data_IF_968637362799
#
_entry.id   IF_968637362799
#
_cell.length_a   1.000
_cell.length_b   1.000
_cell.length_c   1.000
_cell.angle_alpha   90.00
_cell.angle_beta   90.00
_cell.angle_gamma   90.00
#
_symmetry.space_group_name_H-M   'P 1'
#
loop_
_entity.id
_entity.type
_entity.pdbx_description
1 polymer ?
#
# COMPACT_ATOMS: atom_id res chain seq x y z
N UNK A 1 13.86 8.49 36.73
CA UNK A 1 12.90 7.47 35.68
C UNK A 1 12.21 8.37 34.55
N UNK A 2 12.07 7.52 33.68
CA UNK A 2 11.83 7.78 32.26
C UNK A 2 10.50 9.06 32.20
N UNK A 3 10.35 9.52 31.33
CA UNK A 3 9.49 11.03 31.26
C UNK A 3 8.46 9.98 29.80
N UNK A 4 7.74 9.46 31.00
CA UNK A 4 6.66 9.03 30.31
C UNK A 4 4.94 9.59 30.77
N UNK A 5 4.50 9.48 29.64
CA UNK A 5 3.30 10.46 29.60
C UNK A 5 2.62 9.30 29.81
N UNK A 6 1.49 9.64 31.57
CA UNK A 6 0.44 8.64 31.49
C UNK A 6 -0.90 8.77 29.89
N UNK A 7 -1.43 7.34 29.24
CA UNK A 7 -2.49 7.33 28.53
C UNK A 7 -4.05 7.89 29.35
N UNK A 8 -3.93 7.75 30.22
CA UNK A 8 -4.89 7.39 31.35
C UNK A 8 -5.15 9.62 31.54
N UNK A 9 -4.49 10.27 32.12
CA UNK A 9 -4.88 11.40 31.97
C UNK A 9 -3.83 12.65 31.05
N UNK A 10 -2.66 11.98 30.32
CA UNK A 10 -2.27 13.05 29.57
C UNK A 10 -1.14 13.92 30.43
N UNK A 11 -1.03 13.12 31.69
CA UNK A 11 0.26 14.27 32.46
C UNK A 11 1.28 13.31 32.68
N UNK A 12 2.29 13.72 32.35
CA UNK A 12 4.11 13.17 32.84
C UNK A 12 4.17 12.42 33.81
N UNK A 13 5.56 11.71 33.96
CA UNK A 13 5.37 11.21 35.26
C UNK A 13 5.07 10.09 36.26
N UNK A 14 4.14 9.28 35.51
CA UNK A 14 3.58 7.69 35.72
C UNK A 14 3.16 7.68 34.55
N UNK A 15 2.35 5.76 34.73
CA UNK A 15 2.06 4.97 33.91
C UNK A 15 0.40 4.97 34.29
N UNK A 16 -0.06 4.58 32.96
CA UNK A 16 -1.71 4.39 32.98
C UNK A 16 -2.03 3.14 34.23
N UNK A 17 -1.33 2.20 34.64
CA UNK A 17 -1.33 1.58 35.04
C UNK A 17 -1.75 2.48 37.07
N UNK A 18 -0.97 3.21 36.95
CA UNK A 18 -0.36 4.10 38.43
C UNK A 18 -1.64 4.98 38.42
N UNK A 19 -2.62 5.28 37.37
CA UNK A 19 -3.15 6.36 37.35
C UNK A 19 -4.17 6.66 38.61
N UNK A 20 -4.34 7.46 39.24
CA UNK A 20 -5.28 7.81 40.11
C UNK A 20 -6.35 8.66 39.57
N UNK A 21 -6.18 9.49 38.79
CA UNK A 21 -7.01 10.86 37.78
C UNK A 21 -7.34 10.77 36.22
N UNK A 22 -7.49 9.38 36.38
CA UNK A 22 -7.40 8.18 34.93
C UNK A 22 -8.76 9.30 34.13
N UNK A 23 -9.12 10.08 33.01
CA UNK A 23 -10.12 10.51 32.43
C UNK A 23 -11.16 9.55 32.04
N UNK A 24 -12.44 9.39 32.13
CA UNK A 24 -13.62 8.46 31.17
C UNK A 24 -14.07 9.21 29.66
N UNK A 25 -13.63 8.42 29.13
CA UNK A 25 -13.95 8.68 27.42
C UNK A 25 -15.76 9.34 27.37
N UNK A 26 -15.59 10.40 26.35
CA UNK A 26 -17.27 10.96 26.96
C UNK A 26 -18.23 9.90 25.38
N UNK A 27 -17.41 9.43 24.50
CA UNK A 27 -17.93 8.70 23.42
C UNK A 27 -18.11 6.97 23.97
N UNK A 28 -17.11 6.10 24.58
CA UNK A 28 -17.79 4.91 25.19
C UNK A 28 -17.78 4.91 26.42
N UNK A 29 -17.66 5.77 27.74
CA UNK A 29 -17.34 5.73 28.89
C UNK A 29 -16.29 4.83 29.57
N UNK A 30 -15.41 3.86 28.63
CA UNK A 30 -13.99 3.84 29.51
C UNK A 30 -12.96 4.43 29.74
N UNK A 31 -12.06 4.17 30.69
CA UNK A 31 -11.04 4.54 31.80
C UNK A 31 -10.06 5.20 30.00
N UNK A 32 -10.24 6.15 29.55
CA UNK A 32 -9.33 6.59 28.67
C UNK A 32 -9.57 8.14 28.27
N UNK A 33 -8.77 9.08 27.88
CA UNK A 33 -9.14 10.19 27.45
C UNK A 33 -9.89 10.23 26.29
N UNK A 34 -11.07 10.92 25.83
CA UNK A 34 -11.76 11.12 24.40
C UNK A 34 -10.98 11.07 23.80
N UNK A 35 -9.79 11.29 23.15
CA UNK A 35 -8.79 11.80 22.20
C UNK A 35 -8.21 11.05 21.74
N UNK A 36 -8.16 9.75 22.56
CA UNK A 36 -7.48 8.51 22.19
C UNK A 36 -8.90 6.98 22.36
N UNK A 37 -9.74 7.48 21.82
CA UNK A 37 -10.84 6.58 21.31
C UNK A 37 -10.90 6.59 20.18
N UNK A 38 -11.28 5.13 20.58
CA UNK A 38 -10.96 4.41 18.63
C UNK A 38 -12.11 4.20 17.81
N UNK A 39 -13.08 4.69 17.41
CA UNK A 39 -14.11 4.46 16.40
C UNK A 39 -13.63 2.87 15.73
N UNK A 40 -14.45 1.89 16.22
CA UNK A 40 -14.36 0.56 15.43
C UNK A 40 -15.74 0.79 14.43
N UNK A 41 -15.14 1.05 13.01
CA UNK A 41 -15.94 0.82 11.99
C UNK A 41 -16.18 -0.41 11.85
N UNK A 42 -17.36 -1.32 12.37
CA UNK A 42 -17.30 -2.53 12.05
C UNK A 42 -17.88 -2.95 10.65
N UNK A 43 -16.73 -3.55 10.04
CA UNK A 43 -16.49 -4.29 9.30
C UNK A 43 -17.71 -5.21 8.88
N UNK A 44 -18.38 -4.39 7.49
CA UNK A 44 -19.79 -5.68 7.16
C UNK A 44 -18.78 -6.62 5.91
N UNK A 45 -19.11 -7.94 6.52
CA UNK A 45 -18.72 -9.09 5.90
C UNK A 45 -19.71 -9.27 4.45
N UNK A 46 -18.36 -8.88 3.86
CA UNK A 46 -19.14 -9.09 2.13
C UNK A 46 -18.95 -9.93 1.34
N UNK A 47 -20.17 -10.75 1.33
CA UNK A 47 -20.30 -12.54 0.37
C UNK A 47 -19.34 -12.19 -0.54
N UNK A 48 -18.95 -13.63 -1.11
CA UNK A 48 -18.27 -13.45 -2.12
C UNK A 48 -19.53 -13.74 -3.62
N UNK A 49 -20.13 -12.52 -4.16
CA UNK A 49 -20.82 -12.97 -5.13
C UNK A 49 -20.07 -12.56 -6.86
N UNK A 50 -20.35 -13.71 -7.11
CA UNK A 50 -19.03 -14.17 -8.64
C UNK A 50 -20.27 -13.12 -10.03
N UNK A 51 -19.04 -11.79 -10.19
CA UNK A 51 -19.29 -11.30 -11.56
C UNK A 51 -18.65 -10.61 -11.51
N UNK A 52 -17.96 -10.44 -13.17
CA UNK A 52 -16.88 -10.17 -14.10
C UNK A 52 -17.45 -8.56 -14.05
N UNK A 53 -16.75 -7.39 -13.33
CA UNK A 53 -16.37 -6.06 -13.81
C UNK A 53 -16.09 -5.33 -13.33
N UNK A 54 -15.35 -4.30 -14.07
CA UNK A 54 -14.41 -3.07 -12.99
C UNK A 54 -14.57 -2.77 -11.94
N UNK A 55 -14.00 -3.24 -11.26
CA UNK A 55 -13.76 -3.24 -9.86
C UNK A 55 -12.93 -1.97 -9.57
N UNK A 56 -13.36 -0.39 -9.60
CA UNK A 56 -11.59 0.32 -8.86
C UNK A 56 -11.34 -0.18 -7.40
N UNK A 57 -9.84 -0.68 -7.69
CA UNK A 57 -9.50 -1.14 -6.96
C UNK A 57 -9.18 -0.37 -5.57
N UNK A 58 -10.76 -0.57 -4.85
CA UNK A 58 -10.18 0.65 -3.06
C UNK A 58 -9.00 -0.26 -2.48
N UNK A 59 -7.79 0.19 -2.76
CA UNK A 59 -6.35 -0.40 -1.53
C UNK A 59 -7.25 0.36 -0.01
N UNK A 60 -7.63 -0.70 0.12
CA UNK A 60 -7.62 -0.52 2.04
C UNK A 60 -6.68 -0.62 2.03
N UNK A 61 -6.06 0.34 2.61
CA UNK A 61 -4.77 0.72 3.31
C UNK A 61 -5.67 0.40 4.70
N UNK A 62 -4.92 -0.35 5.15
CA UNK A 62 -4.88 -1.06 6.87
C UNK A 62 -4.35 0.02 7.63
N UNK A 63 -3.99 1.43 7.32
CA UNK A 63 -3.30 2.20 8.10
C UNK A 63 -4.11 2.63 9.28
N UNK A 64 -3.73 2.12 10.36
CA UNK A 64 -4.44 2.30 11.48
C UNK A 64 -3.15 3.00 12.97
N UNK A 65 -2.82 3.91 12.15
CA UNK A 65 -1.74 4.75 12.08
C UNK A 65 -2.46 6.18 12.94
N UNK A 66 -2.84 6.54 14.08
CA UNK A 66 -3.73 7.80 14.45
C UNK A 66 -3.38 9.23 13.51
N UNK A 67 -2.74 9.29 12.26
CA UNK A 67 -3.12 9.78 11.14
C UNK A 67 -5.10 9.69 10.61
N UNK A 68 -5.26 10.85 10.69
CA UNK A 68 -6.94 10.87 10.42
C UNK A 68 -6.98 10.07 9.07
N UNK A 69 -8.24 10.67 8.22
CA UNK A 69 -9.17 9.88 7.55
C UNK A 69 -8.66 10.95 6.01
N UNK A 70 -7.30 10.45 5.90
CA UNK A 70 -6.42 11.24 4.86
C UNK A 70 -6.78 10.57 3.61
N UNK A 71 -7.30 11.33 2.78
CA UNK A 71 -7.43 11.02 1.00
C UNK A 71 -5.92 9.86 0.89
N UNK A 72 -5.69 8.88 0.66
CA UNK A 72 -4.48 8.41 0.62
C UNK A 72 -4.21 8.29 -1.02
N UNK A 73 -3.42 9.18 -1.26
CA UNK A 73 -3.62 9.71 -2.90
C UNK A 73 -1.75 9.00 -3.28
N UNK A 74 -2.30 7.97 -3.65
CA UNK A 74 -1.31 6.97 -4.28
C UNK A 74 -0.45 7.86 -5.72
N UNK A 75 1.03 7.18 -5.41
CA UNK A 75 1.50 8.40 -7.12
C UNK A 75 1.35 7.24 -8.28
N UNK A 76 0.01 7.31 -9.21
CA UNK A 76 0.23 6.59 -10.37
C UNK A 76 0.27 6.96 -11.21
N UNK A 77 0.64 7.06 -12.07
CA UNK A 77 1.31 7.64 -13.48
C UNK A 77 0.69 6.96 -14.62
N UNK A 78 0.40 7.59 -15.73
CA UNK A 78 0.48 6.84 -17.33
C UNK A 78 1.39 6.88 -18.02
N UNK A 79 1.75 5.59 -18.15
CA UNK A 79 3.51 5.69 -18.88
C UNK A 79 2.94 5.27 -20.51
N UNK A 80 4.10 4.89 -21.11
CA UNK A 80 4.37 3.96 -22.07
C UNK A 80 5.30 3.04 -22.17
N UNK A 81 5.48 1.86 -22.00
CA UNK A 81 6.21 0.92 -21.65
C UNK A 81 6.69 -0.05 -23.35
N UNK A 82 7.57 0.00 -23.65
CA UNK A 82 8.14 -1.42 -24.61
C UNK A 82 9.38 -2.22 -24.54
N UNK A 83 9.82 -3.42 -25.06
CA UNK A 83 11.04 -3.54 -25.02
C UNK A 83 11.46 -2.85 -25.77
N UNK A 84 13.25 -3.37 -25.40
CA UNK A 84 14.50 -2.64 -26.52
C UNK A 84 14.36 -3.26 -27.88
N UNK A 85 13.76 -4.70 -27.44
CA UNK A 85 13.89 -5.79 -29.06
C UNK A 85 13.02 -5.47 -29.28
N UNK A 86 11.53 -5.20 -29.02
CA UNK A 86 10.16 -4.84 -29.87
C UNK A 86 9.61 -3.92 -30.17
N UNK A 87 8.87 -3.71 -31.19
CA UNK A 87 8.51 -2.20 -31.67
C UNK A 87 7.17 -2.15 -31.05
N UNK A 88 6.68 -3.00 -30.24
CA UNK A 88 5.18 -2.95 -29.69
C UNK A 88 5.26 -1.81 -28.38
N UNK A 89 4.58 -0.63 -28.14
CA UNK A 89 4.30 -0.19 -27.47
C UNK A 89 3.11 -0.20 -26.65
N UNK A 90 2.54 0.05 -25.36
CA UNK A 90 1.75 -0.50 -24.49
C UNK A 90 1.28 0.79 -23.86
N UNK A 91 0.19 1.66 -23.35
CA UNK A 91 -0.10 2.80 -22.90
C UNK A 91 -0.61 1.82 -21.34
N UNK A 92 -0.15 2.49 -20.44
CA UNK A 92 -0.61 1.80 -18.99
C UNK A 92 -0.67 2.78 -17.46
N UNK A 93 -1.03 2.29 -16.73
CA UNK A 93 -0.61 2.87 -15.28
C UNK A 93 0.56 2.22 -14.71
N UNK A 94 1.53 3.58 -13.90
CA UNK A 94 2.59 2.84 -13.38
C UNK A 94 2.19 3.19 -11.59
N UNK A 95 2.80 2.50 -10.56
CA UNK A 95 2.61 2.91 -9.01
C UNK A 95 4.02 3.42 -8.87
N UNK A 96 4.35 4.55 -8.45
CA UNK A 96 5.72 5.11 -8.13
C UNK A 96 5.70 4.94 -6.85
N UNK A 97 6.65 3.81 -6.46
CA UNK A 97 7.02 3.41 -5.17
C UNK A 97 8.03 3.61 -4.53
N UNK A 98 8.43 4.73 -4.18
CA UNK A 98 9.87 4.35 -3.82
C UNK A 98 9.92 3.65 -2.31
N UNK A 99 9.01 3.17 -1.86
CA UNK A 99 9.09 2.47 -0.74
C UNK A 99 9.49 0.98 -0.91
N UNK A 100 9.77 0.60 -2.86
CA UNK A 100 9.75 -1.05 -3.30
C UNK A 100 11.38 -0.99 -3.61
N UNK A 101 12.29 -2.07 -3.72
CA UNK A 101 13.13 -2.03 -3.89
C UNK A 101 13.40 -3.08 -5.34
N UNK A 102 12.29 -2.56 -6.00
CA UNK A 102 12.55 -3.38 -7.04
C UNK A 102 11.14 -2.98 -8.04
N UNK A 103 11.38 -3.06 -9.61
CA UNK A 103 10.54 -3.01 -10.61
C UNK A 103 9.59 -3.99 -10.98
N UNK A 104 8.15 -3.87 -10.73
CA UNK A 104 6.92 -4.85 -11.44
C UNK A 104 6.05 -4.74 -12.43
N UNK A 105 6.04 -5.59 -12.73
CA UNK A 105 4.70 -5.50 -14.34
C UNK A 105 4.10 -6.73 -14.37
N UNK A 106 2.61 -6.62 -14.84
CA UNK A 106 1.53 -7.80 -14.81
C UNK A 106 2.42 -8.66 -16.03
N UNK A 107 1.73 -10.39 -15.75
CA UNK A 107 1.87 -11.03 -16.63
C UNK A 107 1.31 -10.59 -18.08
N UNK A 108 0.04 -9.71 -17.51
CA UNK A 108 -1.04 -9.53 -18.81
C UNK A 108 -0.10 -8.14 -19.27
N UNK A 109 0.58 -7.39 -19.05
CA UNK A 109 1.36 -6.53 -19.89
C UNK A 109 2.36 -7.43 -20.55
N UNK A 110 2.93 -7.99 -20.45
CA UNK A 110 4.10 -9.46 -21.00
C UNK A 110 3.44 -9.66 -21.99
N UNK A 111 2.47 -10.47 -21.65
CA UNK A 111 1.45 -10.63 -23.17
C UNK A 111 1.12 -9.55 -24.13
N UNK A 112 0.66 -8.64 -23.31
CA UNK A 112 0.59 -7.55 -24.64
C UNK A 112 1.78 -6.93 -24.92
N UNK A 113 2.82 -7.03 -24.75
CA UNK A 113 4.15 -6.95 -25.44
C UNK A 113 4.25 -7.65 -26.05
N UNK A 114 4.08 -9.11 -26.33
CA UNK A 114 4.76 -10.24 -26.75
C UNK A 114 5.54 -10.23 -26.50
N UNK A 115 6.25 -10.36 -25.09
CA UNK A 115 7.46 -11.04 -24.71
C UNK A 115 7.55 -12.02 -23.93
N UNK A 116 8.32 -12.53 -23.98
CA UNK A 116 8.65 -14.25 -22.78
C UNK A 116 9.74 -13.60 -21.87
N UNK A 117 9.69 -13.98 -20.53
CA UNK A 117 10.35 -13.88 -19.23
C UNK A 117 11.07 -15.29 -19.26
N UNK A 118 12.05 -15.09 -18.37
CA UNK A 118 12.66 -16.46 -17.53
C UNK A 118 12.03 -16.51 -15.88
N UNK A 119 11.12 -18.20 -16.51
CA UNK A 119 10.83 -18.23 -15.37
C UNK A 119 11.52 -18.35 -14.07
N UNK A 120 10.98 -17.68 -12.59
CA UNK A 120 11.62 -18.05 -11.43
C UNK A 120 10.57 -17.56 -10.41
N UNK A 121 11.17 -17.70 -8.85
CA UNK A 121 10.56 -17.90 -7.74
C UNK A 121 11.33 -16.47 -7.08
N UNK A 122 10.77 -15.10 -6.89
CA UNK A 122 10.82 -14.21 -5.76
C UNK A 122 10.15 -14.28 -4.29
N UNK A 123 11.07 -14.00 -3.30
CA UNK A 123 10.22 -13.55 -1.53
C UNK A 123 10.06 -12.35 -1.83
N UNK A 124 8.61 -12.12 -2.11
CA UNK A 124 8.31 -10.87 -1.60
C UNK A 124 8.13 -10.88 -0.15
N UNK A 125 8.71 -9.78 0.18
CA UNK A 125 8.51 -8.56 1.72
C UNK A 125 7.67 -7.78 1.82
N UNK A 126 6.94 -7.48 2.70
CA UNK A 126 6.02 -6.53 2.77
C UNK A 126 5.87 -5.61 4.02
N UNK A 127 5.20 -4.98 4.44
CA UNK A 127 5.43 -4.97 5.78
C UNK A 127 4.36 -5.43 7.23
N UNK A 128 3.62 -6.13 6.25
CA UNK A 128 2.88 -7.43 7.67
C UNK A 128 3.00 -8.75 7.16
N UNK A 129 3.57 -9.12 6.36
CA UNK A 129 4.23 -10.53 5.33
C UNK A 129 5.16 -10.78 4.23
N UNK A 130 5.56 -12.01 4.46
CA UNK A 130 6.90 -12.42 3.31
C UNK A 130 5.88 -13.85 2.81
N UNK A 131 5.99 -13.82 1.36
CA UNK A 131 5.63 -14.76 0.50
C UNK A 131 6.29 -14.48 -0.79
N UNK A 132 6.74 -16.62 -0.70
CA UNK A 132 7.20 -16.76 -1.96
C UNK A 132 6.10 -16.98 -3.30
N UNK A 133 6.49 -16.19 -4.13
CA UNK A 133 5.26 -16.05 -5.39
C UNK A 133 6.49 -16.68 -6.68
N UNK A 134 5.70 -17.28 -7.75
CA UNK A 134 6.18 -17.62 -9.49
C UNK A 134 6.08 -16.35 -9.86
N UNK A 135 7.09 -16.21 -10.76
CA UNK A 135 7.50 -14.86 -11.35
C UNK A 135 8.34 -14.75 -12.83
N UNK A 136 8.57 -13.78 -13.48
CA UNK A 136 8.72 -14.05 -14.65
C UNK A 136 9.90 -12.97 -14.90
N UNK A 137 11.61 -13.15 -14.67
CA UNK A 137 12.41 -11.97 -14.93
C UNK A 137 12.37 -11.81 -16.24
N UNK A 138 12.25 -10.36 -16.61
CA UNK A 138 11.56 -9.86 -18.07
C UNK A 138 12.95 -8.84 -18.36
N UNK A 139 14.42 -9.11 -19.16
CA UNK A 139 15.34 -7.94 -19.15
C UNK A 139 14.66 -6.94 -20.42
N UNK A 140 15.10 -5.61 -20.42
CA UNK A 140 15.66 -4.89 -21.44
C UNK A 140 14.14 -4.39 -21.54
N UNK A 141 12.78 -3.87 -20.76
CA UNK A 141 12.35 -3.06 -20.79
C UNK A 141 13.05 -1.52 -20.75
N UNK A 142 12.05 -1.03 -21.60
CA UNK A 142 11.90 0.85 -21.62
C UNK A 142 10.64 1.33 -21.22
N UNK A 143 10.62 2.44 -19.98
CA UNK A 143 9.56 3.46 -19.79
C UNK A 143 9.52 5.18 -20.48
N UNK A 144 9.03 5.55 -21.12
CA UNK A 144 8.31 7.03 -21.82
C UNK A 144 6.91 7.41 -20.34
N UNK A 145 7.01 8.63 -20.17
CA UNK A 145 5.94 9.32 -19.69
C UNK A 145 4.78 8.98 -20.67
N UNK A 146 3.71 8.95 -20.58
CA UNK A 146 2.42 9.24 -21.21
C UNK A 146 2.50 10.19 -22.93
N UNK A 147 3.00 11.45 -22.28
CA UNK A 147 3.40 12.86 -23.31
C UNK A 147 4.59 12.41 -24.05
N UNK A 148 5.94 11.68 -23.76
CA UNK A 148 7.12 11.94 -23.60
C UNK A 148 7.84 10.58 -24.68
N UNK A 149 8.68 11.03 -25.71
CA UNK A 149 9.13 9.79 -26.44
C UNK A 149 10.13 9.63 -26.08
N UNK A 150 10.77 9.99 -25.07
CA UNK A 150 12.07 9.93 -24.32
C UNK A 150 11.79 8.76 -23.53
N UNK A 151 12.67 7.33 -24.07
CA UNK A 151 12.50 6.13 -22.83
C UNK A 151 13.91 5.98 -22.55
N UNK A 152 13.48 5.84 -21.09
CA UNK A 152 14.43 5.30 -20.27
C UNK A 152 14.15 4.17 -19.93
N UNK A 153 15.45 3.15 -19.49
CA UNK A 153 15.17 1.56 -18.84
C UNK A 153 14.86 1.77 -17.77
N UNK A 154 13.97 0.93 -17.55
CA UNK A 154 13.70 0.33 -16.31
C UNK A 154 14.70 -0.43 -15.42
N UNK A 155 14.32 0.24 -14.27
CA UNK A 155 15.51 -0.20 -12.90
C UNK A 155 15.08 -1.39 -12.26
#
# INVERSE_FOLDING_TARGET
KKNSICFGCLCTGHISKECRKCLSCKICGLRHASILHIHHKEKSEVKPGNEAENIPVMIQTSGLTGAGEQDCKLAIVPVKVKSKRGQRIVETYAFLDQGSSASFCTVGLMAKLNIAGRRTKILLRTMGQEKVVDSFIVPELEVAGFDSDMYCDMP
#
